data_IF_761282208553
#
_entry.id   IF_761282208553
#
_cell.length_a   1.000
_cell.length_b   1.000
_cell.length_c   1.000
_cell.angle_alpha   90.00
_cell.angle_beta   90.00
_cell.angle_gamma   90.00
#
_symmetry.space_group_name_H-M   'P 1'
#
loop_
_entity.id
_entity.type
_entity.pdbx_description
1 polymer ?
#
# COMPACT_ATOMS: atom_id res chain seq x y z
N UNK A 1 24.62 17.00 109.96
CA UNK A 1 25.45 18.73 110.51
C UNK A 1 25.04 18.62 111.91
N UNK A 2 25.81 18.61 112.95
CA UNK A 2 25.34 18.65 113.52
C UNK A 2 25.68 20.01 114.86
N UNK A 3 24.36 20.46 115.74
CA UNK A 3 24.48 21.91 115.67
C UNK A 3 24.91 22.09 117.16
N UNK A 4 26.13 21.76 117.61
CA UNK A 4 26.73 21.59 118.67
C UNK A 4 27.30 23.02 118.46
N UNK A 5 26.37 24.54 119.35
CA UNK A 5 25.96 25.78 119.08
C UNK A 5 27.52 26.12 119.10
N UNK A 6 27.87 27.01 118.67
CA UNK A 6 28.92 27.67 118.00
C UNK A 6 29.88 29.01 119.17
N UNK A 7 28.36 28.96 119.76
CA UNK A 7 29.28 30.00 121.36
C UNK A 7 29.72 28.31 122.25
N UNK A 8 29.04 26.97 122.17
CA UNK A 8 29.66 26.30 123.46
C UNK A 8 31.09 25.91 122.69
N UNK A 9 31.12 26.02 121.35
CA UNK A 9 32.56 25.23 120.97
C UNK A 9 33.91 26.32 121.12
N UNK A 10 33.39 27.71 120.68
CA UNK A 10 34.25 28.95 120.95
C UNK A 10 34.54 28.78 122.33
N UNK A 11 33.47 29.03 123.26
CA UNK A 11 34.15 28.71 125.09
C UNK A 11 34.93 28.13 125.31
N UNK A 12 34.82 26.76 124.93
CA UNK A 12 35.86 25.80 125.33
C UNK A 12 37.44 26.41 124.28
N UNK A 13 36.92 26.32 122.79
CA UNK A 13 38.69 26.74 122.36
C UNK A 13 39.33 27.87 123.40
N UNK A 14 38.27 29.06 124.00
CA UNK A 14 39.25 30.33 123.88
C UNK A 14 39.36 29.86 125.85
N UNK A 15 38.69 29.05 126.21
CA UNK A 15 39.30 28.42 127.69
C UNK A 15 40.19 28.26 127.85
N UNK A 16 40.60 26.96 126.21
CA UNK A 16 41.84 25.70 126.71
C UNK A 16 43.20 27.14 126.09
N UNK A 17 42.74 28.57 125.34
CA UNK A 17 43.61 29.50 124.61
C UNK A 17 44.12 29.88 126.42
N UNK A 18 43.61 30.76 126.96
CA UNK A 18 43.93 31.18 128.33
C UNK A 18 44.68 30.28 128.81
N UNK A 19 44.28 28.92 129.00
CA UNK A 19 45.00 28.04 129.86
C UNK A 19 46.78 27.71 128.82
N UNK A 20 46.91 27.57 127.56
CA UNK A 20 48.05 27.14 126.95
C UNK A 20 48.54 28.86 126.57
N UNK A 21 48.10 30.05 127.16
CA UNK A 21 48.76 30.73 127.10
C UNK A 21 49.61 31.27 128.85
N UNK A 22 49.40 30.29 129.69
CA UNK A 22 49.83 30.25 130.89
C UNK A 22 48.76 31.30 132.40
N UNK A 23 47.45 31.21 131.80
CA UNK A 23 46.33 31.39 133.24
C UNK A 23 46.25 30.13 133.38
N UNK A 24 45.92 29.78 134.85
CA UNK A 24 45.52 28.62 135.49
C UNK A 24 44.14 28.41 134.77
N UNK A 25 44.07 27.11 135.40
CA UNK A 25 42.03 27.00 134.99
C UNK A 25 40.67 27.45 136.04
N UNK A 26 41.29 27.49 137.21
CA UNK A 26 40.82 28.03 138.30
C UNK A 26 40.28 30.05 138.30
N UNK A 27 41.21 30.32 137.52
CA UNK A 27 41.25 31.77 137.38
C UNK A 27 40.54 31.92 136.11
N UNK A 28 40.06 31.22 135.26
CA UNK A 28 39.04 31.68 133.92
C UNK A 28 37.57 31.98 134.07
N UNK A 29 37.05 33.02 134.36
CA UNK A 29 35.58 33.71 134.67
C UNK A 29 35.00 33.78 133.48
N UNK A 30 33.65 33.64 133.58
CA UNK A 30 32.64 34.00 132.93
C UNK A 30 32.90 35.20 131.62
N UNK A 31 33.14 36.07 132.61
CA UNK A 31 33.40 37.60 131.79
C UNK A 31 35.08 37.39 131.05
N UNK A 32 35.79 36.85 131.52
CA UNK A 32 36.91 36.94 130.64
C UNK A 32 37.21 35.70 129.44
N UNK A 33 35.77 34.76 129.06
CA UNK A 33 35.04 34.19 128.01
C UNK A 33 34.89 35.31 127.21
N UNK A 34 33.63 35.80 127.67
CA UNK A 34 32.32 36.89 127.47
C UNK A 34 33.16 38.03 126.66
N UNK A 35 34.27 38.40 127.20
CA UNK A 35 35.15 39.72 126.58
C UNK A 35 35.83 39.21 125.38
N UNK A 36 36.61 37.61 125.21
CA UNK A 36 37.13 37.39 123.96
C UNK A 36 36.05 36.97 122.93
N UNK A 37 34.59 36.09 123.40
CA UNK A 37 33.79 35.63 122.19
C UNK A 37 32.97 36.94 122.03
N UNK A 38 32.24 37.39 122.89
CA UNK A 38 31.43 38.53 123.07
C UNK A 38 30.08 37.92 121.87
N UNK A 39 29.68 36.74 122.56
CA UNK A 39 28.69 35.75 121.77
C UNK A 39 27.72 34.95 122.95
N UNK A 40 26.67 34.85 122.48
CA UNK A 40 26.01 33.83 123.46
C UNK A 40 25.59 34.55 124.80
N UNK A 41 24.97 33.49 125.92
CA UNK A 41 24.27 34.25 127.32
C UNK A 41 25.54 33.31 128.06
N UNK A 42 25.64 34.66 129.52
CA UNK A 42 26.79 34.51 130.27
C UNK A 42 26.16 32.86 130.92
N UNK A 43 24.41 32.20 131.41
CA UNK A 43 24.35 31.03 131.64
C UNK A 43 25.31 30.42 130.80
N UNK A 44 24.77 30.25 129.38
CA UNK A 44 25.56 28.89 128.69
C UNK A 44 27.32 28.78 128.90
N UNK A 45 27.59 30.06 129.04
CA UNK A 45 29.07 29.92 129.26
C UNK A 45 29.68 29.31 130.41
N UNK A 46 28.96 29.93 131.47
CA UNK A 46 29.06 29.25 132.82
C UNK A 46 29.15 28.08 133.02
N UNK A 47 27.54 27.58 132.32
CA UNK A 47 27.95 25.91 132.35
C UNK A 47 28.75 25.23 131.54
N UNK A 48 28.59 25.84 130.37
CA UNK A 48 29.78 25.25 129.44
C UNK A 48 31.26 25.47 130.06
N UNK A 49 31.49 26.45 130.86
CA UNK A 49 32.95 26.54 131.23
C UNK A 49 33.24 25.91 132.94
N UNK A 50 31.86 25.71 133.49
CA UNK A 50 31.75 24.56 134.44
C UNK A 50 32.17 22.95 133.71
N UNK A 51 31.16 23.00 132.76
CA UNK A 51 31.54 21.09 132.26
C UNK A 51 33.46 21.16 132.04
N UNK A 52 33.91 22.32 131.11
CA UNK A 52 35.57 22.20 130.69
C UNK A 52 36.40 22.02 131.47
N UNK A 53 36.15 23.12 132.52
CA UNK A 53 36.68 22.74 133.77
C UNK A 53 36.55 21.33 134.49
N UNK A 54 35.74 21.18 135.07
CA UNK A 54 35.43 19.83 135.31
C UNK A 54 36.22 18.75 134.47
N UNK A 55 36.16 18.37 133.05
CA UNK A 55 36.84 17.86 132.05
C UNK A 55 38.52 17.86 132.24
N UNK A 56 38.82 19.46 132.46
CA UNK A 56 40.41 20.00 132.73
C UNK A 56 40.94 18.97 133.99
N UNK A 57 40.01 19.42 135.21
CA UNK A 57 40.55 18.59 136.40
C UNK A 57 40.61 17.33 135.90
N UNK A 58 39.89 16.75 135.30
CA UNK A 58 39.79 15.01 135.22
C UNK A 58 41.04 14.61 134.43
N UNK A 59 41.49 15.91 133.67
CA UNK A 59 42.47 15.23 132.48
C UNK A 59 43.72 15.37 133.16
N UNK A 60 44.09 16.63 134.25
CA UNK A 60 45.16 16.65 135.15
C UNK A 60 45.77 15.80 136.05
N UNK A 61 44.30 15.05 136.45
CA UNK A 61 44.21 13.85 137.33
C UNK A 61 44.70 12.52 136.79
N UNK A 62 44.11 12.38 135.20
CA UNK A 62 44.62 11.25 134.41
C UNK A 62 46.30 11.50 134.04
N UNK A 63 46.74 12.45 133.85
CA UNK A 63 47.70 13.03 133.82
C UNK A 63 49.13 12.87 135.02
N UNK A 64 48.67 13.33 136.27
CA UNK A 64 49.02 12.98 137.43
C UNK A 64 49.43 11.76 137.38
N UNK A 65 48.76 10.88 137.44
CA UNK A 65 48.25 9.18 137.87
C UNK A 65 48.83 8.50 136.58
N UNK A 66 49.78 9.29 135.41
CA UNK A 66 50.35 8.55 134.61
C UNK A 66 51.98 8.54 134.42
N UNK A 67 52.45 7.60 134.90
CA UNK A 67 54.30 7.82 135.00
C UNK A 67 54.87 8.47 133.49
N UNK A 68 55.63 9.68 133.68
CA UNK A 68 56.12 10.36 133.07
C UNK A 68 56.14 9.48 131.39
N UNK A 69 56.72 8.40 131.82
CA UNK A 69 57.63 7.26 130.68
C UNK A 69 56.36 6.94 129.89
N UNK A 70 55.17 6.14 130.39
CA UNK A 70 54.28 5.96 129.51
C UNK A 70 53.40 7.31 129.04
N UNK A 71 53.00 7.88 129.59
CA UNK A 71 52.45 9.61 128.74
C UNK A 71 53.31 9.45 127.57
N UNK A 72 54.80 9.61 127.46
CA UNK A 72 55.69 9.80 126.97
C UNK A 72 55.33 9.12 125.21
N UNK A 73 55.46 7.39 125.45
CA UNK A 73 55.44 6.28 124.91
C UNK A 73 53.81 6.48 124.36
N UNK A 74 52.92 6.81 124.92
CA UNK A 74 51.55 6.62 124.39
C UNK A 74 51.47 7.86 123.36
N UNK A 75 51.73 9.22 123.58
CA UNK A 75 52.48 10.39 122.39
C UNK A 75 53.08 9.80 121.58
N UNK A 76 54.12 9.15 121.70
CA UNK A 76 54.99 8.95 120.62
C UNK A 76 54.15 7.56 119.66
N UNK A 77 53.63 6.90 120.70
CA UNK A 77 53.03 5.55 119.87
C UNK A 77 51.65 6.70 118.90
N UNK A 78 51.28 7.41 119.25
CA UNK A 78 49.73 7.92 119.03
C UNK A 78 50.51 8.63 117.58
N UNK A 79 51.94 9.72 117.67
CA UNK A 79 52.32 10.54 116.69
C UNK A 79 52.64 9.10 115.56
N UNK A 80 53.25 8.15 115.96
CA UNK A 80 53.94 7.22 114.97
C UNK A 80 52.19 7.13 114.15
N UNK A 81 51.49 6.38 115.23
CA UNK A 81 49.97 5.93 114.31
C UNK A 81 49.19 7.37 113.05
N UNK A 82 49.78 8.34 113.93
CA UNK A 82 48.73 9.37 112.61
C UNK A 82 49.99 9.30 111.38
N UNK A 83 51.57 9.72 111.68
CA UNK A 83 52.18 9.31 110.73
C UNK A 83 51.98 8.20 109.67
N UNK A 84 51.72 7.02 110.32
CA UNK A 84 51.60 5.91 109.21
C UNK A 84 49.85 5.88 108.91
N UNK A 85 49.16 6.41 109.51
CA UNK A 85 47.51 6.53 108.75
C UNK A 85 48.07 7.62 107.51
N UNK A 86 48.37 8.76 107.92
CA UNK A 86 48.72 9.81 106.78
C UNK A 86 49.37 8.98 105.69
N UNK A 87 50.54 8.47 105.62
CA UNK A 87 51.23 7.88 104.42
C UNK A 87 50.60 6.39 103.87
N UNK A 88 49.78 5.86 105.21
CA UNK A 88 48.53 4.67 104.05
C UNK A 88 47.60 5.54 103.50
N UNK A 89 46.96 6.76 103.74
CA UNK A 89 45.79 7.53 103.14
C UNK A 89 46.79 7.99 102.15
N UNK A 90 47.89 8.64 102.08
CA UNK A 90 48.03 9.45 100.90
C UNK A 90 48.73 8.25 99.54
N UNK A 91 49.11 7.02 99.90
CA UNK A 91 49.36 5.97 98.84
C UNK A 91 47.99 5.51 98.69
N UNK A 92 46.62 5.20 98.89
CA UNK A 92 45.79 4.83 98.99
C UNK A 92 45.10 6.13 97.85
N UNK A 93 45.09 7.72 98.11
CA UNK A 93 44.83 8.37 97.34
C UNK A 93 45.32 8.23 95.72
N UNK A 94 46.35 7.83 95.95
CA UNK A 94 47.45 8.05 94.52
C UNK A 94 47.33 6.98 93.71
N UNK A 95 46.58 5.71 94.33
CA UNK A 95 46.73 4.58 93.90
C UNK A 95 44.91 4.88 93.35
N UNK A 96 44.24 5.45 93.76
CA UNK A 96 42.75 5.70 93.46
C UNK A 96 42.78 7.04 92.48
N UNK A 97 43.43 7.84 92.59
CA UNK A 97 43.92 9.05 91.62
C UNK A 97 43.77 8.35 90.25
N UNK A 98 45.23 7.51 90.10
CA UNK A 98 45.82 6.57 88.72
C UNK A 98 44.95 6.01 88.52
N UNK A 99 44.06 5.02 89.26
CA UNK A 99 42.82 4.44 89.09
C UNK A 99 42.03 5.36 87.79
N UNK A 100 41.33 6.34 88.68
CA UNK A 100 40.67 7.14 88.21
C UNK A 100 41.19 7.79 86.61
N UNK A 101 42.01 8.59 86.76
CA UNK A 101 42.77 8.80 85.78
C UNK A 101 42.71 7.79 84.41
N UNK A 102 43.16 6.39 84.94
CA UNK A 102 43.15 5.13 84.03
C UNK A 102 41.95 4.61 83.31
N UNK A 103 40.92 4.69 84.22
CA UNK A 103 39.63 4.28 83.83
C UNK A 103 38.84 5.87 82.69
N UNK A 104 39.08 7.22 83.24
CA UNK A 104 38.88 8.54 82.35
C UNK A 104 39.25 8.52 80.65
N UNK A 105 40.54 8.00 80.60
CA UNK A 105 41.22 7.98 79.05
C UNK A 105 40.92 6.77 78.73
N UNK A 106 40.52 5.59 79.30
CA UNK A 106 39.76 4.65 78.64
C UNK A 106 38.35 4.91 78.16
N UNK A 107 37.78 5.19 79.01
CA UNK A 107 36.43 6.00 78.60
C UNK A 107 36.46 6.67 77.21
N UNK A 108 36.77 7.99 77.54
CA UNK A 108 37.06 9.07 76.30
C UNK A 108 37.39 7.98 75.00
N UNK A 109 38.81 6.78 75.13
CA UNK A 109 39.13 6.11 74.02
C UNK A 109 37.56 5.56 73.32
N UNK A 110 36.80 4.59 74.18
CA UNK A 110 36.12 4.17 73.56
C UNK A 110 34.87 5.05 73.19
N UNK A 111 34.52 6.18 73.89
CA UNK A 111 33.43 7.15 73.08
C UNK A 111 34.24 7.47 71.78
N UNK A 112 35.26 7.96 71.29
CA UNK A 112 35.69 7.99 70.23
C UNK A 112 36.02 6.84 69.11
N UNK A 113 35.87 5.86 69.71
CA UNK A 113 35.75 4.49 68.97
C UNK A 113 34.17 3.79 68.70
N UNK A 114 33.56 4.23 69.51
CA UNK A 114 32.12 4.29 69.54
C UNK A 114 31.35 5.11 68.18
N UNK A 115 31.88 6.51 68.20
CA UNK A 115 31.56 7.72 67.59
C UNK A 115 31.75 7.21 66.26
N UNK A 116 32.99 6.81 65.81
CA UNK A 116 33.45 6.34 64.63
C UNK A 116 32.70 5.06 64.00
N UNK A 117 32.57 3.96 65.21
CA UNK A 117 31.96 2.79 64.49
C UNK A 117 29.85 3.24 64.10
N UNK A 118 29.00 4.12 64.88
CA UNK A 118 27.98 4.79 64.86
C UNK A 118 28.02 5.79 63.19
N UNK A 119 29.30 6.71 62.86
CA UNK A 119 29.09 7.13 61.93
C UNK A 119 29.48 6.22 60.61
N UNK A 120 30.18 4.81 60.26
CA UNK A 120 30.36 3.78 59.51
C UNK A 120 29.20 2.86 59.45
N UNK A 121 28.70 2.61 60.94
CA UNK A 121 26.99 2.35 60.50
C UNK A 121 26.25 3.12 59.85
N UNK A 122 26.08 4.47 60.04
CA UNK A 122 25.44 5.27 59.07
C UNK A 122 25.94 5.52 57.61
N UNK A 123 26.98 5.18 57.37
CA UNK A 123 27.56 5.52 56.22
C UNK A 123 27.10 4.17 55.27
N UNK A 124 27.64 2.89 55.76
CA UNK A 124 26.89 1.89 55.18
C UNK A 124 25.18 1.24 55.01
N UNK A 125 24.32 1.91 56.00
CA UNK A 125 23.19 2.20 55.49
C UNK A 125 22.55 2.98 54.65
N UNK A 126 23.39 4.43 54.38
CA UNK A 126 22.74 5.59 53.21
C UNK A 126 23.21 4.37 51.75
N UNK A 127 24.45 3.47 51.93
CA UNK A 127 25.18 3.25 50.71
C UNK A 127 24.42 1.48 50.31
N UNK A 128 24.14 0.85 51.65
CA UNK A 128 22.74 -0.10 51.30
C UNK A 128 21.25 0.61 50.60
N UNK A 129 20.98 1.23 51.52
CA UNK A 129 19.68 2.08 50.58
C UNK A 129 19.81 2.09 49.40
N UNK A 130 20.67 3.29 48.63
CA UNK A 130 21.39 3.97 47.75
C UNK A 130 21.42 2.46 46.88
N UNK A 131 21.90 1.93 47.16
CA UNK A 131 21.85 0.08 46.00
C UNK A 131 20.78 -0.64 45.86
N UNK A 132 19.39 -0.48 47.18
CA UNK A 132 18.58 -1.12 46.95
C UNK A 132 17.67 0.05 45.97
N UNK A 133 17.82 1.02 46.03
CA UNK A 133 17.00 2.26 45.09
C UNK A 133 17.32 2.08 43.98
N UNK A 134 18.76 1.82 43.27
CA UNK A 134 19.33 1.46 42.08
C UNK A 134 19.13 -0.01 41.73
N UNK A 135 18.70 -1.05 42.78
CA UNK A 135 18.39 -2.24 42.24
C UNK A 135 16.78 -2.19 42.06
N UNK A 136 16.08 -1.27 42.71
CA UNK A 136 14.42 -1.54 42.32
C UNK A 136 14.11 -0.76 40.95
N UNK A 137 15.13 0.79 40.70
CA UNK A 137 14.83 1.30 39.48
C UNK A 137 15.32 0.42 38.50
N UNK A 138 16.43 -0.34 38.13
CA UNK A 138 16.83 -1.63 37.39
C UNK A 138 15.75 -2.54 37.25
N UNK A 139 15.11 -3.30 38.17
CA UNK A 139 13.82 -4.21 37.55
C UNK A 139 12.83 -3.83 37.37
N UNK A 140 12.45 -2.66 36.99
CA UNK A 140 11.31 -1.60 36.79
C UNK A 140 11.78 -1.42 35.20
N UNK A 141 13.42 -0.90 35.34
CA UNK A 141 13.25 -0.71 33.93
C UNK A 141 13.43 -2.06 32.65
N UNK A 142 13.60 -3.31 34.00
CA UNK A 142 13.93 -4.54 33.31
C UNK A 142 11.86 -5.11 32.34
N UNK A 143 11.46 -5.01 33.57
CA UNK A 143 9.85 -4.78 33.36
C UNK A 143 9.23 -4.22 32.67
N UNK A 144 9.68 -3.29 31.73
CA UNK A 144 9.51 -2.12 31.02
C UNK A 144 9.80 -2.53 29.77
N UNK A 145 10.87 -3.16 29.79
CA UNK A 145 11.57 -3.58 28.70
C UNK A 145 11.48 -4.62 28.29
N UNK A 146 10.82 -5.69 29.31
CA UNK A 146 10.21 -7.02 28.60
C UNK A 146 8.88 -7.26 28.28
N UNK A 147 7.50 -5.69 28.72
CA UNK A 147 6.69 -5.34 28.23
C UNK A 147 6.79 -4.87 26.99
N UNK A 148 7.76 -4.54 26.49
CA UNK A 148 7.74 -3.53 25.55
C UNK A 148 8.51 -4.18 24.54
N UNK A 149 8.90 -5.80 24.78
CA UNK A 149 9.70 -6.67 23.70
C UNK A 149 8.45 -7.78 23.30
N UNK A 150 7.73 -8.13 24.63
CA UNK A 150 6.81 -8.75 24.16
C UNK A 150 5.31 -7.81 23.07
N UNK A 151 4.89 -6.79 23.26
CA UNK A 151 4.19 -5.86 22.35
C UNK A 151 4.81 -5.80 21.36
N UNK A 152 5.97 -5.71 20.99
CA UNK A 152 6.58 -5.42 19.67
C UNK A 152 6.79 -7.29 19.10
N UNK A 153 6.80 -7.71 20.12
CA UNK A 153 6.43 -9.47 19.16
C UNK A 153 4.82 -9.85 18.84
N UNK A 154 4.37 -9.37 19.76
CA UNK A 154 2.96 -9.15 18.92
C UNK A 154 2.67 -8.66 17.84
N UNK A 155 2.92 -7.65 17.73
CA UNK A 155 2.51 -6.61 16.87
C UNK A 155 3.38 -7.36 15.28
N UNK A 156 4.63 -7.53 15.73
CA UNK A 156 5.35 -8.85 14.32
C UNK A 156 4.09 -9.73 14.10
N UNK A 157 4.30 -10.38 15.42
CA UNK A 157 3.30 -11.59 14.23
C UNK A 157 1.77 -11.08 13.71
N UNK A 158 1.25 -10.08 14.43
CA UNK A 158 0.14 -9.42 13.85
C UNK A 158 0.28 -8.94 12.32
N UNK A 159 1.35 -8.40 12.35
CA UNK A 159 1.90 -8.16 10.55
C UNK A 159 2.12 -9.04 9.67
N UNK A 160 2.77 -10.33 10.10
CA UNK A 160 3.11 -11.17 9.52
C UNK A 160 1.93 -12.20 8.80
N UNK A 161 0.58 -11.99 10.20
CA UNK A 161 -0.61 -12.80 9.09
C UNK A 161 -1.27 -12.13 8.61
N UNK A 162 -1.47 -10.51 8.79
CA UNK A 162 -1.56 -9.34 8.06
C UNK A 162 -1.60 -9.66 6.38
N UNK A 163 0.23 -9.56 6.41
CA UNK A 163 0.90 -10.03 5.06
C UNK A 163 0.23 -11.34 4.22
N UNK A 164 0.36 -12.05 5.01
CA UNK A 164 0.26 -13.63 4.94
C UNK A 164 -1.20 -14.11 4.37
N UNK A 165 -2.44 -12.95 5.04
CA UNK A 165 -3.82 -13.33 4.83
C UNK A 165 -3.98 -12.18 3.58
N UNK A 166 -3.36 -11.24 3.14
CA UNK A 166 -3.34 -10.04 1.93
C UNK A 166 -2.59 -11.02 0.93
N UNK A 167 -1.71 -11.68 1.37
CA UNK A 167 -1.17 -12.50 -0.25
C UNK A 167 -2.09 -13.76 -0.55
N UNK A 168 -2.60 -14.08 0.19
CA UNK A 168 -3.40 -15.18 0.00
C UNK A 168 -4.81 -15.08 -0.44
N UNK A 169 -5.38 -13.64 -0.36
CA UNK A 169 -6.54 -13.02 -1.09
C UNK A 169 -5.87 -12.59 -2.57
N UNK A 170 -4.76 -11.52 -2.74
CA UNK A 170 -4.23 -11.57 -4.10
C UNK A 170 -3.91 -12.66 -4.41
N UNK A 171 -3.89 -13.67 -3.77
CA UNK A 171 -3.11 -14.52 -5.53
C UNK A 171 -4.84 -15.78 -5.63
N UNK A 172 -5.76 -15.46 -4.50
CA UNK A 172 -7.36 -15.92 -5.20
C UNK A 172 -7.67 -14.57 -5.74
N UNK A 173 -7.70 -14.14 -5.83
CA UNK A 173 -8.21 -12.52 -6.78
C UNK A 173 -7.99 -12.84 -8.40
N UNK A 174 -5.88 -13.08 -7.91
CA UNK A 174 -5.58 -13.20 -9.84
C UNK A 174 -5.43 -14.90 -10.06
N UNK A 175 -6.38 -16.06 -9.54
CA UNK A 175 -6.74 -17.09 -10.10
C UNK A 175 -7.74 -16.89 -10.15
N UNK A 176 -8.87 -16.63 -9.95
CA UNK A 176 -10.16 -15.96 -10.09
C UNK A 176 -10.51 -15.31 -11.64
N UNK A 177 -9.44 -13.73 -11.83
CA UNK A 177 -9.07 -13.26 -12.71
C UNK A 177 -8.31 -14.39 -14.34
N UNK A 178 -8.04 -15.21 -13.68
CA UNK A 178 -7.15 -15.90 -14.98
C UNK A 178 -8.08 -17.10 -15.23
N UNK A 179 -8.74 -17.60 -14.42
CA UNK A 179 -9.91 -18.57 -14.70
C UNK A 179 -11.08 -17.65 -15.63
N UNK A 180 -11.50 -16.78 -14.86
CA UNK A 180 -12.83 -15.68 -15.63
C UNK A 180 -11.78 -15.37 -17.34
N UNK A 181 -10.72 -14.65 -17.50
CA UNK A 181 -10.19 -14.36 -18.51
C UNK A 181 -9.92 -15.76 -19.67
N UNK A 182 -9.36 -17.02 -19.17
CA UNK A 182 -9.56 -18.26 -20.06
C UNK A 182 -11.02 -18.72 -20.71
N UNK A 183 -12.08 -18.28 -19.73
CA UNK A 183 -13.38 -18.82 -20.19
C UNK A 183 -13.88 -17.94 -21.12
N UNK A 184 -13.51 -16.53 -21.19
CA UNK A 184 -13.47 -15.44 -22.34
C UNK A 184 -12.98 -15.88 -23.55
N UNK A 185 -11.53 -16.14 -23.21
CA UNK A 185 -10.97 -16.74 -24.15
C UNK A 185 -11.79 -17.80 -25.03
N UNK A 186 -12.10 -18.72 -24.26
CA UNK A 186 -12.91 -20.21 -24.67
C UNK A 186 -14.02 -19.46 -25.61
N UNK A 187 -15.13 -18.51 -25.02
CA UNK A 187 -16.15 -18.04 -25.58
C UNK A 187 -15.58 -17.58 -26.93
N UNK A 188 -14.21 -16.84 -27.05
CA UNK A 188 -14.53 -15.79 -27.91
C UNK A 188 -14.12 -16.65 -29.23
N UNK A 189 -13.06 -17.81 -28.76
CA UNK A 189 -12.84 -18.79 -29.99
C UNK A 189 -14.33 -19.16 -30.49
N UNK A 190 -15.02 -19.75 -29.29
CA UNK A 190 -16.23 -20.66 -30.24
C UNK A 190 -16.93 -19.60 -31.19
N UNK A 191 -17.15 -18.48 -30.85
CA UNK A 191 -17.86 -17.77 -31.28
C UNK A 191 -17.20 -17.51 -32.83
N UNK A 192 -16.13 -16.88 -32.89
CA UNK A 192 -15.21 -16.84 -34.40
C UNK A 192 -15.44 -18.10 -34.97
N UNK A 193 -14.72 -19.19 -34.04
CA UNK A 193 -15.09 -20.52 -34.97
C UNK A 193 -17.00 -20.85 -35.88
N UNK A 194 -17.81 -20.68 -34.85
CA UNK A 194 -18.78 -20.25 -35.68
C UNK A 194 -18.80 -19.34 -36.52
N UNK A 195 -18.19 -17.90 -36.68
CA UNK A 195 -19.04 -17.00 -37.75
C UNK A 195 -17.89 -17.79 -38.62
N UNK A 196 -16.45 -17.97 -38.30
CA UNK A 196 -16.09 -18.57 -39.92
C UNK A 196 -16.87 -19.59 -40.40
N UNK A 197 -17.60 -20.60 -39.47
CA UNK A 197 -18.35 -21.65 -40.15
C UNK A 197 -19.85 -20.78 -40.79
N UNK A 198 -20.46 -19.79 -40.63
CA UNK A 198 -21.26 -19.65 -41.03
C UNK A 198 -20.71 -18.73 -42.63
N UNK A 199 -19.74 -18.34 -41.99
CA UNK A 199 -19.08 -17.43 -43.57
C UNK A 199 -18.80 -18.42 -44.69
N UNK A 200 -18.02 -19.03 -44.37
CA UNK A 200 -17.65 -20.78 -45.04
C UNK A 200 -18.98 -21.09 -45.98
N UNK A 201 -20.20 -21.18 -45.27
CA UNK A 201 -21.23 -21.98 -45.67
C UNK A 201 -21.90 -20.20 -46.83
N UNK A 202 -21.64 -19.13 -45.98
CA UNK A 202 -22.27 -18.15 -47.11
C UNK A 202 -21.23 -18.53 -48.63
N UNK A 203 -19.71 -18.53 -47.98
CA UNK A 203 -19.39 -18.45 -49.53
C UNK A 203 -19.57 -19.62 -50.49
N UNK A 204 -19.84 -21.28 -49.81
CA UNK A 204 -20.10 -22.32 -50.52
C UNK A 204 -21.35 -22.28 -51.47
N UNK A 205 -22.15 -21.15 -50.81
CA UNK A 205 -23.62 -21.23 -51.18
C UNK A 205 -23.54 -19.93 -52.63
N UNK A 206 -22.38 -19.07 -52.06
CA UNK A 206 -22.62 -17.75 -53.14
C UNK A 206 -21.71 -18.45 -54.50
N UNK A 207 -20.75 -19.36 -54.30
CA UNK A 207 -20.28 -20.31 -55.33
C UNK A 207 -21.31 -21.14 -56.15
N UNK A 208 -21.99 -22.02 -55.27
CA UNK A 208 -22.85 -22.87 -55.93
C UNK A 208 -23.97 -22.25 -56.45
N UNK A 209 -24.54 -20.28 -56.68
CA UNK A 209 -25.42 -19.89 -56.99
C UNK A 209 -24.42 -19.25 -58.18
N UNK A 210 -23.48 -18.98 -58.10
CA UNK A 210 -22.18 -18.15 -59.30
C UNK A 210 -22.31 -19.83 -60.18
N UNK A 211 -21.66 -20.37 -59.97
CA UNK A 211 -22.08 -21.66 -60.92
C UNK A 211 -23.37 -22.15 -61.38
N UNK A 212 -24.47 -21.66 -60.76
CA UNK A 212 -25.56 -22.45 -61.27
C UNK A 212 -26.09 -20.88 -62.28
N UNK A 213 -26.16 -19.77 -61.90
CA UNK A 213 -26.22 -18.53 -62.97
C UNK A 213 -24.66 -18.78 -64.20
N UNK A 214 -23.55 -19.47 -63.63
CA UNK A 214 -22.79 -19.72 -64.80
C UNK A 214 -23.10 -21.10 -66.16
N UNK A 215 -23.79 -21.81 -65.57
CA UNK A 215 -24.63 -23.20 -66.26
C UNK A 215 -26.04 -22.75 -67.00
N UNK A 216 -26.27 -21.65 -66.33
CA UNK A 216 -27.62 -21.09 -67.10
C UNK A 216 -27.15 -20.14 -67.99
N UNK A 217 -26.34 -19.33 -68.07
CA UNK A 217 -26.05 -18.40 -69.21
C UNK A 217 -25.38 -19.11 -70.29
N UNK A 218 -24.47 -20.37 -70.15
CA UNK A 218 -24.05 -21.42 -70.97
C UNK A 218 -25.51 -21.78 -71.69
N UNK A 219 -26.61 -22.66 -70.89
CA UNK A 219 -27.53 -22.89 -72.01
C UNK A 219 -28.40 -21.80 -72.49
N UNK A 220 -28.46 -20.38 -72.36
CA UNK A 220 -28.73 -19.57 -72.52
C UNK A 220 -28.15 -19.21 -73.98
N UNK A 221 -27.03 -19.00 -74.01
CA UNK A 221 -26.01 -18.90 -75.11
C UNK A 221 -25.96 -20.09 -76.04
N UNK A 222 -25.79 -21.30 -76.03
CA UNK A 222 -26.30 -22.48 -76.76
C UNK A 222 -28.15 -22.53 -76.90
N UNK A 223 -28.64 -22.29 -76.34
CA UNK A 223 -30.12 -21.93 -77.06
C UNK A 223 -30.02 -20.43 -78.03
N UNK A 224 -29.88 -19.69 -77.63
CA UNK A 224 -29.24 -18.35 -78.57
C UNK A 224 -28.52 -18.48 -79.90
N UNK A 225 -27.37 -19.18 -79.87
CA UNK A 225 -26.71 -20.22 -80.62
C UNK A 225 -27.39 -20.88 -81.72
N UNK A 226 -28.41 -21.71 -81.05
CA UNK A 226 -29.10 -22.52 -81.85
C UNK A 226 -30.30 -22.10 -82.63
N UNK A 227 -31.30 -21.23 -81.80
CA UNK A 227 -32.12 -20.32 -82.29
C UNK A 227 -31.57 -19.50 -83.69
N UNK A 228 -30.08 -18.67 -83.33
CA UNK A 228 -29.48 -18.68 -84.50
C UNK A 228 -29.58 -19.14 -85.67
N UNK A 229 -28.65 -20.31 -85.62
CA UNK A 229 -28.65 -20.98 -86.66
C UNK A 229 -29.86 -21.61 -87.19
N UNK A 230 -30.80 -22.01 -86.60
CA UNK A 230 -32.09 -22.43 -87.25
C UNK A 230 -32.92 -20.73 -88.24
N UNK A 231 -32.44 -19.74 -87.48
CA UNK A 231 -33.06 -18.30 -88.02
C UNK A 231 -31.44 -18.29 -89.83
N UNK A 232 -30.60 -18.51 -89.57
CA UNK A 232 -30.04 -18.98 -90.75
C UNK A 232 -30.19 -19.72 -91.47
N UNK A 233 -30.68 -20.89 -91.49
CA UNK A 233 -31.22 -21.52 -92.07
C UNK A 233 -32.38 -21.48 -92.80
N UNK A 234 -32.94 -20.81 -91.94
CA UNK A 234 -34.93 -20.24 -92.36
C UNK A 234 -34.25 -18.46 -93.76
N UNK A 235 -33.21 -18.21 -93.32
CA UNK A 235 -32.86 -16.83 -94.13
C UNK A 235 -31.81 -17.47 -95.23
N UNK A 236 -31.45 -18.91 -95.37
CA UNK A 236 -30.89 -19.89 -96.76
C UNK A 236 -31.55 -20.35 -97.62
N UNK A 237 -32.84 -20.75 -97.19
CA UNK A 237 -33.71 -21.19 -97.73
C UNK A 237 -34.95 -20.52 -98.00
N UNK A 238 -35.39 -19.18 -97.85
CA UNK A 238 -35.36 -17.76 -97.98
C UNK A 238 -34.94 -17.55 -99.02
N UNK A 239 -33.61 -17.23 -99.26
CA UNK A 239 -32.51 -16.70 -100.42
C UNK A 239 -32.88 -18.07 -101.44
N UNK A 240 -32.41 -19.20 -101.41
CA UNK A 240 -32.80 -20.44 -102.21
C UNK A 240 -33.90 -19.93 -102.83
N UNK A 241 -34.81 -19.82 -102.02
CA UNK A 241 -36.07 -19.66 -102.69
C UNK A 241 -36.65 -18.34 -103.68
N UNK A 242 -35.79 -17.20 -103.34
CA UNK A 242 -35.51 -15.96 -103.71
C UNK A 242 -34.73 -15.79 -105.33
N UNK A 243 -33.66 -17.15 -104.78
CA UNK A 243 -32.76 -17.51 -106.33
C UNK A 243 -33.33 -18.03 -107.34
N UNK A 244 -34.50 -19.06 -107.07
CA UNK A 244 -35.37 -19.43 -107.97
C UNK A 244 -36.73 -18.68 -108.53
N UNK A 245 -37.56 -17.75 -107.81
CA UNK A 245 -38.00 -17.02 -107.92
C UNK A 245 -37.54 -15.83 -108.96
N UNK A 246 -35.91 -15.59 -108.74
CA UNK A 246 -35.30 -14.31 -110.05
C UNK A 246 -35.12 -15.52 -110.89
N UNK A 247 -34.63 -16.54 -110.73
CA UNK A 247 -34.54 -17.47 -111.76
C UNK A 247 -35.79 -17.75 -112.99
N UNK A 248 -37.26 -18.09 -112.17
CA UNK A 248 -38.61 -18.01 -112.60
C UNK A 248 -39.20 -17.10 -113.28
N UNK A 249 -38.64 -15.51 -112.66
CA UNK A 249 -38.71 -14.14 -113.60
C UNK A 249 -38.05 -14.18 -114.81
N UNK A 250 -36.58 -14.31 -114.21
CA UNK A 250 -35.56 -14.54 -115.88
C UNK A 250 -36.37 -15.17 -117.03
N UNK A 251 -36.53 -16.78 -116.30
CA UNK A 251 -37.31 -17.01 -117.45
C UNK A 251 -38.49 -16.82 -118.49
N UNK A 252 -39.50 -16.23 -117.36
CA UNK A 252 -40.86 -15.90 -117.79
C UNK A 252 -40.86 -14.51 -118.50
N UNK A 253 -39.45 -13.35 -118.23
CA UNK A 253 -39.23 -12.47 -119.40
C UNK A 253 -38.76 -12.61 -120.11
N UNK A 254 -38.14 -13.79 -120.64
CA UNK A 254 -37.49 -14.40 -121.34
C UNK A 254 -38.25 -15.09 -122.54
N UNK A 255 -39.05 -15.97 -122.21
CA UNK A 255 -40.61 -15.91 -122.82
C UNK A 255 -41.31 -15.17 -123.02
N UNK A 256 -41.66 -13.58 -122.27
CA UNK A 256 -42.30 -13.13 -122.86
C UNK A 256 -41.74 -12.11 -123.78
N UNK A 257 -40.05 -11.77 -123.81
CA UNK A 257 -39.31 -11.77 -124.80
C UNK A 257 -39.14 -12.41 -126.18
N UNK A 258 -39.89 -13.61 -126.46
CA UNK A 258 -39.83 -14.39 -127.50
C UNK A 258 -41.41 -14.35 -127.95
N UNK A 259 -42.44 -14.58 -127.26
CA UNK A 259 -43.86 -14.35 -127.64
C UNK A 259 -43.82 -12.13 -128.05
N UNK A 260 -42.83 -11.61 -127.53
CA UNK A 260 -43.11 -10.77 -128.59
C UNK A 260 -42.38 -10.65 -129.91
N UNK A 261 -41.32 -11.38 -129.93
CA UNK A 261 -40.57 -11.56 -131.10
C UNK A 261 -41.34 -12.69 -132.00
N UNK A 262 -42.04 -14.10 -131.61
CA UNK A 262 -42.97 -14.23 -132.55
C UNK A 262 -44.39 -13.03 -133.08
N UNK A 263 -44.72 -12.04 -132.20
CA UNK A 263 -45.80 -11.35 -132.28
C UNK A 263 -45.39 -10.12 -133.34
N UNK A 264 -44.42 -9.50 -133.36
CA UNK A 264 -44.02 -8.85 -134.29
C UNK A 264 -43.08 -9.80 -135.70
N UNK A 265 -42.83 -10.68 -135.76
CA UNK A 265 -42.94 -11.56 -136.65
C UNK A 265 -43.76 -12.12 -137.29
N UNK A 266 -44.98 -12.25 -136.72
CA UNK A 266 -46.49 -12.33 -137.46
C UNK A 266 -47.02 -10.93 -137.74
N UNK A 267 -47.00 -9.74 -137.49
CA UNK A 267 -47.31 -8.55 -137.68
C UNK A 267 -46.33 -8.24 -138.73
N UNK A 268 -45.24 -8.43 -138.99
CA UNK A 268 -44.47 -8.21 -139.92
C UNK A 268 -45.17 -8.63 -141.36
N UNK A 269 -45.16 -10.32 -141.03
CA UNK A 269 -46.21 -11.21 -142.00
C UNK A 269 -47.20 -10.73 -142.95
N UNK A 270 -47.75 -10.30 -141.52
CA UNK A 270 -49.34 -9.45 -141.68
C UNK A 270 -49.28 -8.24 -142.73
N UNK A 271 -47.81 -7.35 -142.64
CA UNK A 271 -47.55 -6.14 -143.20
C UNK A 271 -47.12 -6.34 -144.37
N UNK A 272 -46.87 -7.61 -144.89
CA UNK A 272 -46.19 -8.14 -146.31
C UNK A 272 -47.38 -8.78 -147.34
N UNK A 273 -48.32 -9.18 -146.23
CA UNK A 273 -49.15 -9.49 -146.79
C UNK A 273 -50.40 -8.98 -147.59
N UNK A 274 -50.75 -7.84 -146.74
CA UNK A 274 -51.61 -6.72 -147.09
C UNK A 274 -51.02 -5.92 -148.03
N UNK A 275 -49.51 -5.46 -148.44
CA UNK A 275 -48.92 -5.08 -149.28
C UNK A 275 -48.59 -5.47 -150.36
N UNK A 276 -48.94 -7.35 -150.67
CA UNK A 276 -48.98 -8.00 -151.92
C UNK A 276 -50.21 -7.99 -152.38
N UNK A 277 -51.37 -7.93 -150.78
CA UNK A 277 -53.00 -8.15 -151.97
C UNK A 277 -52.99 -6.77 -152.79
N UNK A 278 -52.33 -5.57 -151.87
CA UNK A 278 -52.85 -3.97 -152.51
C UNK A 278 -51.42 -4.07 -154.11
N UNK A 279 -50.58 -4.76 -154.05
CA UNK A 279 -50.18 -5.11 -155.78
C UNK A 279 -51.07 -5.79 -156.25
N UNK A 280 -51.50 -6.99 -155.71
CA UNK A 280 -52.31 -7.55 -156.71
C UNK A 280 -53.61 -6.86 -157.09
N UNK A 281 -54.12 -6.06 -156.33
CA UNK A 281 -55.23 -5.13 -157.05
C UNK A 281 -54.78 -4.30 -157.81
N UNK A 282 -53.59 -3.58 -157.41
CA UNK A 282 -53.24 -2.54 -158.92
C UNK A 282 -53.07 -3.33 -160.10
N UNK A 283 -52.36 -4.67 -160.31
CA UNK A 283 -52.52 -5.20 -161.50
C UNK A 283 -53.88 -5.80 -162.04
N UNK A 284 -54.30 -6.09 -160.93
CA UNK A 284 -55.62 -6.11 -161.70
C UNK A 284 -56.70 -5.16 -162.30
N UNK A 285 -56.38 -4.11 -161.73
CA UNK A 285 -56.89 -2.48 -162.28
C UNK A 285 -56.20 -2.40 -163.52
N UNK A 286 -54.99 -2.50 -163.62
CA UNK A 286 -53.97 -2.38 -164.84
C UNK A 286 -54.45 -3.05 -165.80
N UNK A 287 -54.66 -4.57 -165.89
CA UNK A 287 -55.23 -4.82 -166.56
C UNK A 287 -56.49 -5.17 -167.10
N UNK A 288 -57.31 -4.92 -166.24
CA UNK A 288 -59.07 -3.82 -166.42
C UNK A 288 -58.99 -2.99 -167.33
N UNK A 289 -57.58 -1.88 -167.23
CA UNK A 289 -57.50 -0.89 -167.98
C UNK A 289 -57.39 -1.19 -169.44
N UNK A 290 -56.15 -2.28 -169.71
CA UNK A 290 -55.99 -2.43 -170.85
C UNK A 290 -56.91 -3.49 -171.74
N UNK A 291 -57.39 -3.97 -170.96
CA UNK A 291 -58.65 -4.54 -171.72
C UNK A 291 -60.08 -3.49 -172.47
N UNK A 292 -60.10 -2.69 -171.68
CA UNK A 292 -60.85 -1.68 -171.81
C UNK A 292 -60.55 -0.55 -173.46
N UNK A 293 -58.94 -0.51 -173.09
CA UNK A 293 -58.24 0.30 -174.60
C UNK A 293 -58.25 -0.47 -175.94
N UNK A 294 -58.38 -2.44 -175.45
CA UNK A 294 -58.07 -2.47 -177.25
C UNK A 294 -59.38 -3.03 -177.42
N UNK A 295 -60.72 -2.95 -176.44
CA UNK A 295 -61.84 -3.40 -177.11
C UNK A 295 -62.58 -1.99 -177.96
N UNK A 296 -62.12 -0.62 -177.42
CA UNK A 296 -62.25 0.24 -178.03
C UNK A 296 -61.29 0.78 -179.46
N UNK A 297 -60.26 0.29 -179.77
CA UNK A 297 -59.46 0.20 -180.85
C UNK A 297 -60.22 -0.47 -181.79
N UNK A 298 -61.06 -1.65 -181.65
CA UNK A 298 -61.36 -2.26 -183.05
C UNK A 298 -63.07 -1.55 -183.28
N UNK A 299 -63.59 -1.01 -182.50
CA UNK A 299 -65.05 -0.54 -183.60
C UNK A 299 -64.86 0.73 -184.06
N UNK A 300 -63.61 1.47 -184.10
CA UNK A 300 -63.41 2.80 -184.73
C UNK A 300 -62.92 3.24 -186.13
N UNK A 301 -62.82 2.26 -187.27
CA UNK A 301 -62.23 2.25 -188.73
C UNK A 301 -63.05 1.17 -189.56
N UNK A 302 -64.25 1.90 -189.86
CA UNK A 302 -65.08 1.49 -190.80
C UNK A 302 -66.50 2.45 -190.79
N UNK A 303 -65.91 3.65 -192.49
CA UNK A 303 -67.00 3.72 -193.27
C UNK A 303 -66.81 5.05 -193.67
N UNK A 304 -66.25 5.63 -195.20
CA UNK A 304 -67.14 5.77 -196.62
C UNK A 304 -66.09 6.01 -197.58
N UNK A 305 -66.08 4.71 -198.46
CA UNK A 305 -66.88 5.28 -199.84
C UNK A 305 -65.90 5.10 -200.97
N UNK A 306 -66.08 5.43 -202.51
CA UNK A 306 -67.31 5.13 -203.17
C UNK A 306 -66.61 3.77 -204.34
N UNK A 307 -67.98 3.29 -204.83
CA UNK A 307 -67.47 2.79 -206.78
C UNK A 307 -66.85 2.03 -207.39
N UNK A 308 -66.73 1.25 -207.94
CA UNK A 308 -66.74 0.90 -209.47
C UNK A 308 -67.59 -0.65 -209.06
N UNK A 309 -68.23 -1.35 -209.84
CA UNK A 309 -68.75 -2.18 -210.97
C UNK A 309 -68.38 -3.68 -210.67
N UNK A 310 -70.00 -4.58 -210.75
CA UNK A 310 -69.85 -5.64 -211.25
C UNK A 310 -70.45 -6.96 -210.24
N UNK A 311 -71.80 -7.24 -209.91
CA UNK A 311 -72.91 -7.84 -210.62
C UNK A 311 -72.43 -9.29 -211.17
N UNK A 312 -72.99 -10.22 -211.30
CA UNK A 312 -74.35 -10.87 -210.20
C UNK A 312 -74.34 -12.96 -210.77
N UNK A 313 -75.36 -13.16 -210.10
CA UNK A 313 -75.75 -14.48 -210.46
C UNK A 313 -75.38 -15.69 -210.23
N UNK A 314 -75.63 -16.68 -210.03
CA UNK A 314 -75.13 -18.38 -210.84
C UNK A 314 -73.80 -18.40 -210.74
#
# INVERSE_FOLDING_TARGET
>A
MSRVSDTRLRTRETAARLVASGRPSHEITVDLIYAEIRQGSRTTINDELKLWKDEQARNDALSAALPPAVADAMLSLWALAVVQGEQVFARRSEEIEMEAATATTQIASLETANAALQAEMRSLRVQADEQHARLAAVLTDLAQAQSGRDAALRQAEAAIADRDAASARSEQALRETRLTHIRELETLRLEHMEHEAALRAEVIQATSRLEAVQKHVMLQTEDARESQRRAESVLSEIRKRNERLVGDVERTSADAAEQRRLAERHEKLLDRVTEEAHQLRLERDTLAQQMALLHGQMRASGKSLPSRRNRPLR
#
